data_IF_468135082746
#
_entry.id   IF_468135082746
#
_cell.length_a   1.000
_cell.length_b   1.000
_cell.length_c   1.000
_cell.angle_alpha   90.00
_cell.angle_beta   90.00
_cell.angle_gamma   90.00
#
_symmetry.space_group_name_H-M   'P 1'
#
loop_
_entity.id
_entity.type
_entity.pdbx_description
1 polymer ?
#
# COMPACT_ATOMS: atom_id res chain seq x y z
N UNK A 1 -13.77 25.77 17.78
CA UNK A 1 -11.90 25.94 17.92
C UNK A 1 -11.75 23.98 18.00
N UNK A 2 -12.41 23.32 19.15
CA UNK A 2 -11.66 22.55 19.23
C UNK A 2 -12.21 21.38 18.04
N UNK A 3 -12.68 21.35 17.63
CA UNK A 3 -13.18 20.40 16.18
C UNK A 3 -12.48 20.08 15.67
N UNK A 4 -11.45 21.65 14.55
CA UNK A 4 -10.53 21.61 14.03
C UNK A 4 -9.26 21.28 14.43
N UNK A 5 -9.33 21.11 15.21
CA UNK A 5 -7.74 20.34 15.93
C UNK A 5 -8.34 18.83 16.15
N UNK A 6 -9.42 18.03 16.44
CA UNK A 6 -9.71 16.60 16.45
C UNK A 6 -9.43 16.16 14.71
N UNK A 7 -9.73 16.81 13.94
CA UNK A 7 -10.27 16.68 12.11
C UNK A 7 -8.17 16.74 11.75
N UNK A 8 -7.97 17.65 12.19
CA UNK A 8 -6.10 17.84 11.79
C UNK A 8 -5.32 16.75 12.26
N UNK A 9 -5.97 16.35 13.62
CA UNK A 9 -4.91 15.09 14.16
C UNK A 9 -5.35 13.37 13.27
N UNK A 10 -6.52 13.75 12.72
CA UNK A 10 -6.82 12.75 12.42
C UNK A 10 -6.23 12.92 10.78
N UNK A 11 -6.25 13.55 10.26
CA UNK A 11 -5.01 13.64 8.84
C UNK A 11 -3.91 13.32 8.80
N UNK A 12 -3.12 13.99 9.85
CA UNK A 12 -1.54 13.17 10.24
C UNK A 12 -1.49 11.95 10.61
N UNK A 13 -2.38 11.16 10.78
CA UNK A 13 -2.45 9.81 11.39
C UNK A 13 -2.63 8.69 10.13
N UNK A 14 -3.36 9.27 9.03
CA UNK A 14 -3.68 8.65 7.85
C UNK A 14 -2.55 9.02 6.54
N UNK A 15 -1.73 9.55 6.90
CA UNK A 15 -0.11 9.91 5.83
C UNK A 15 0.39 8.43 5.80
N UNK A 16 -0.12 7.00 5.27
CA UNK A 16 0.86 5.83 5.18
C UNK A 16 1.57 5.73 3.39
N UNK A 17 2.84 5.69 3.67
CA UNK A 17 3.32 5.29 2.40
C UNK A 17 2.36 3.88 1.38
N UNK A 18 1.70 4.40 0.53
CA UNK A 18 1.18 3.65 -0.28
C UNK A 18 2.46 2.38 -1.03
N UNK A 19 1.97 0.93 -0.51
CA UNK A 19 3.41 0.21 -1.02
C UNK A 19 2.64 -0.68 -2.03
N UNK A 20 3.05 -1.16 -3.54
CA UNK A 20 2.35 -1.90 -4.16
C UNK A 20 3.41 -3.25 -4.21
N UNK A 21 3.38 -4.34 -3.98
CA UNK A 21 3.46 -5.96 -4.47
C UNK A 21 3.39 -6.64 -5.48
N UNK A 22 4.41 -6.82 -6.56
CA UNK A 22 3.84 -7.48 -7.66
C UNK A 22 4.69 -9.08 -7.63
N UNK A 23 3.71 -9.68 -7.65
CA UNK A 23 4.36 -11.25 -7.18
C UNK A 23 3.83 -12.04 -8.95
N UNK A 24 4.65 -12.98 -8.89
CA UNK A 24 4.52 -13.71 -10.08
C UNK A 24 3.43 -14.88 -10.18
N UNK A 25 3.87 -15.42 -9.13
CA UNK A 25 2.68 -16.55 -8.45
C UNK A 25 2.06 -16.41 -7.01
N UNK A 26 0.95 -16.86 -6.86
CA UNK A 26 0.24 -17.17 -5.81
C UNK A 26 0.90 -17.59 -4.52
N UNK A 27 1.80 -18.42 -4.57
CA UNK A 27 2.89 -19.12 -3.90
C UNK A 27 3.89 -18.74 -3.07
N UNK A 28 4.11 -17.27 -4.00
CA UNK A 28 5.11 -16.60 -3.39
C UNK A 28 4.59 -16.00 -2.34
N UNK A 29 2.86 -14.96 -2.11
CA UNK A 29 2.56 -14.55 -0.79
C UNK A 29 2.67 -15.77 0.11
N UNK A 30 2.48 -16.99 0.25
CA UNK A 30 3.13 -17.82 1.38
C UNK A 30 4.61 -17.79 1.50
N UNK A 31 5.16 -18.06 0.60
CA UNK A 31 7.05 -17.97 0.68
C UNK A 31 7.27 -16.53 1.40
N UNK A 32 6.87 -15.68 0.61
CA UNK A 32 7.50 -14.36 1.49
C UNK A 32 6.73 -13.69 2.66
N UNK A 33 5.53 -14.96 3.31
CA UNK A 33 4.65 -14.28 4.15
C UNK A 33 4.99 -13.69 5.56
N UNK A 34 6.21 -14.08 5.92
CA UNK A 34 7.14 -12.83 6.47
C UNK A 34 7.31 -11.54 6.45
N UNK A 35 7.94 -11.68 5.18
CA UNK A 35 8.34 -10.10 4.55
C UNK A 35 7.26 -9.01 4.75
N UNK A 36 5.86 -9.96 4.08
CA UNK A 36 4.86 -9.21 3.37
C UNK A 36 4.20 -8.85 5.10
N UNK A 37 4.56 -9.72 6.09
CA UNK A 37 3.84 -9.44 7.05
C UNK A 37 4.63 -8.10 7.75
N UNK A 38 5.91 -8.07 7.90
CA UNK A 38 7.02 -7.22 7.81
C UNK A 38 6.78 -5.65 7.33
N UNK A 39 6.47 -5.87 6.24
CA UNK A 39 6.31 -4.80 5.37
C UNK A 39 4.54 -3.91 5.91
N UNK A 40 3.39 -4.78 6.18
CA UNK A 40 2.51 -4.57 6.69
C UNK A 40 2.61 -3.87 8.65
N UNK A 41 3.43 -4.37 8.93
CA UNK A 41 3.42 -4.19 10.53
C UNK A 41 4.47 -3.00 10.66
N UNK A 42 5.15 -2.19 9.20
CA UNK A 42 5.76 -1.05 9.53
C UNK A 42 4.68 0.25 9.70
N UNK A 43 4.99 0.80 10.47
CA UNK A 43 3.98 2.19 11.25
C UNK A 43 4.04 2.82 9.74
N UNK A 44 2.40 3.26 9.03
CA UNK A 44 2.07 3.63 8.04
C UNK A 44 2.32 3.33 6.78
N UNK A 45 2.63 1.57 6.41
CA UNK A 45 2.26 1.11 5.20
C UNK A 45 1.18 0.55 4.90
N UNK A 46 0.51 0.97 3.37
CA UNK A 46 -0.79 0.19 3.48
C UNK A 46 -0.09 -0.10 1.93
N UNK A 47 0.23 -1.54 1.81
CA UNK A 47 0.57 -2.91 1.21
C UNK A 47 -0.27 -3.34 0.16
N UNK A 48 -0.70 -3.05 -1.19
CA UNK A 48 -1.82 -3.69 -1.71
C UNK A 48 -0.58 -5.06 -2.33
N UNK A 49 -1.35 -5.80 -2.80
CA UNK A 49 -0.89 -6.94 -3.06
C UNK A 49 -1.23 -7.29 -4.70
N UNK A 50 -1.10 -7.82 -6.05
CA UNK A 50 -0.95 -7.67 -7.27
C UNK A 50 -0.28 -8.75 -7.42
N UNK A 51 -0.88 -9.35 -8.54
CA UNK A 51 -0.05 -10.57 -9.23
C UNK A 51 0.38 -10.50 -10.75
N UNK A 52 1.16 -10.79 -11.37
CA UNK A 52 1.53 -10.29 -13.05
C UNK A 52 0.98 -11.06 -13.75
N UNK A 53 0.45 -12.55 -13.51
CA UNK A 53 -0.18 -12.95 -14.18
C UNK A 53 -1.95 -12.85 -14.30
N UNK A 54 -2.34 -12.85 -15.13
CA UNK A 54 -4.26 -13.15 -15.24
C UNK A 54 -4.38 -11.48 -15.60
N UNK A 55 -5.54 -11.34 -15.48
CA UNK A 55 -6.50 -10.16 -16.27
C UNK A 55 -6.69 -9.03 -14.74
N UNK A 56 -5.91 -8.95 -14.37
CA UNK A 56 -5.52 -7.40 -13.01
C UNK A 56 -4.85 -6.27 -13.48
N UNK A 57 -6.07 -5.38 -13.97
CA UNK A 57 -5.51 -3.95 -14.18
C UNK A 57 -5.04 -3.45 -13.47
N UNK A 58 -3.49 -3.09 -12.60
CA UNK A 58 -3.46 -2.65 -12.26
C UNK A 58 -3.01 -1.21 -12.24
N UNK A 59 -3.57 0.06 -11.68
CA UNK A 59 -3.71 1.62 -12.45
C UNK A 59 -2.54 2.08 -11.49
N UNK A 60 -1.76 2.04 -12.19
CA UNK A 60 -0.06 2.93 -11.25
C UNK A 60 -0.63 4.36 -11.02
N UNK A 61 -1.16 5.20 -12.15
CA UNK A 61 -1.32 6.48 -12.32
C UNK A 61 -2.90 6.81 -12.45
N UNK A 62 -3.16 8.19 -11.56
CA UNK A 62 -4.45 8.53 -11.98
C UNK A 62 -4.17 9.97 -12.24
N UNK A 63 -4.80 10.43 -13.57
CA UNK A 63 -4.45 12.23 -13.83
C UNK A 63 -2.70 11.91 -13.48
N UNK A 64 -2.28 13.15 -13.03
CA UNK A 64 -1.22 13.52 -12.52
C UNK A 64 -0.34 13.19 -11.34
N UNK A 65 -0.78 12.35 -10.97
CA UNK A 65 -0.64 11.35 -9.59
C UNK A 65 -0.42 10.38 -9.53
N UNK A 66 0.80 9.61 -9.07
CA UNK A 66 1.34 8.35 -8.58
C UNK A 66 -0.15 7.77 -7.47
N UNK A 67 -0.03 6.87 -7.68
CA UNK A 67 -0.95 6.27 -7.01
C UNK A 67 -0.46 5.37 -5.69
N UNK A 68 0.58 4.92 -6.00
CA UNK A 68 2.03 4.39 -4.82
C UNK A 68 2.99 5.18 -4.92
N UNK A 69 3.89 5.08 -3.93
CA UNK A 69 4.86 5.63 -3.20
C UNK A 69 6.00 4.70 -3.14
N UNK A 70 5.87 3.52 -3.24
CA UNK A 70 6.99 2.23 -3.65
C UNK A 70 6.59 0.97 -4.23
N UNK A 71 6.94 0.38 -5.12
CA UNK A 71 6.75 -0.66 -6.34
C UNK A 71 7.58 -1.88 -5.66
N UNK A 72 7.18 -2.95 -5.26
CA UNK A 72 8.37 -3.88 -5.08
C UNK A 72 7.71 -5.24 -5.86
#
# INVERSE_FOLDING_TARGET
MGKLLILSLLVLLVVGDKVLVILDNKQLEQTHSQFIELLKGEKNHQVEIAHSFGRNNIELKYYDRFRYDHIV
#
